data_IF_123663800482
#
_entry.id   IF_123663800482
#
_cell.length_a   1.000
_cell.length_b   1.000
_cell.length_c   1.000
_cell.angle_alpha   90.00
_cell.angle_beta   90.00
_cell.angle_gamma   90.00
#
_symmetry.space_group_name_H-M   'P 1'
#
loop_
_entity.id
_entity.type
_entity.pdbx_description
1 polymer ?
#
# COMPACT_ATOMS: atom_id res chain seq x y z
N UNK A 1 -3.97 42.00 51.46
CA UNK A 1 -4.97 42.43 50.57
C UNK A 1 -3.75 42.49 49.47
N UNK A 2 -4.22 41.77 48.30
CA UNK A 2 -3.50 41.81 46.87
C UNK A 2 -1.37 41.87 47.04
N UNK A 3 -0.84 40.54 46.45
CA UNK A 3 0.00 40.80 45.98
C UNK A 3 -0.15 40.28 44.51
N UNK A 4 0.76 41.01 43.49
CA UNK A 4 1.13 41.13 42.17
C UNK A 4 2.37 40.02 41.72
N UNK A 5 2.21 39.29 41.13
CA UNK A 5 3.51 38.46 40.47
C UNK A 5 4.03 39.08 39.43
N UNK A 6 5.30 38.77 39.63
CA UNK A 6 6.12 38.61 38.62
C UNK A 6 5.98 38.09 36.97
N UNK A 7 6.02 38.50 35.99
CA UNK A 7 5.47 37.37 34.50
C UNK A 7 5.96 36.30 34.39
N UNK A 8 6.01 35.56 34.13
CA UNK A 8 6.41 34.46 33.35
C UNK A 8 6.23 34.41 31.80
N UNK A 9 7.12 34.39 30.94
CA UNK A 9 6.33 34.02 29.62
C UNK A 9 6.08 32.44 29.18
N UNK A 10 5.16 32.12 29.27
CA UNK A 10 4.66 31.33 28.66
C UNK A 10 4.55 30.84 27.36
N UNK A 11 4.99 30.33 26.68
CA UNK A 11 4.93 29.45 25.49
C UNK A 11 3.51 29.10 24.75
N UNK A 12 3.27 29.70 23.98
CA UNK A 12 1.92 29.29 23.23
C UNK A 12 1.77 28.57 22.19
N UNK A 13 1.51 26.69 22.01
CA UNK A 13 1.77 26.29 21.19
C UNK A 13 1.98 24.65 21.48
N UNK A 14 0.86 24.54 22.66
CA UNK A 14 0.83 22.85 22.76
C UNK A 14 -0.02 22.30 21.50
N UNK A 15 0.84 21.82 20.40
CA UNK A 15 0.35 20.60 19.55
C UNK A 15 -0.76 19.70 20.41
N UNK A 16 -1.53 19.91 21.09
CA UNK A 16 -2.49 18.92 21.68
C UNK A 16 -3.23 18.17 20.33
N UNK A 17 -2.40 17.20 19.70
CA UNK A 17 -3.15 16.15 18.80
C UNK A 17 -4.37 15.94 20.46
N UNK A 18 -5.45 16.50 19.52
CA UNK A 18 -6.67 16.27 19.88
C UNK A 18 -6.70 14.77 19.71
N UNK A 19 -7.03 13.97 20.60
CA UNK A 19 -7.89 12.25 20.67
C UNK A 19 -8.89 12.42 19.49
N UNK A 20 -7.81 11.83 18.42
CA UNK A 20 -8.74 11.71 17.15
C UNK A 20 -9.89 10.34 17.34
N UNK A 21 -10.55 10.50 17.59
CA UNK A 21 -11.30 9.28 17.92
C UNK A 21 -11.50 8.55 17.02
N UNK A 22 -11.25 7.14 16.84
CA UNK A 22 -11.21 6.23 15.77
C UNK A 22 -12.70 5.57 15.66
N UNK A 23 -13.47 5.48 14.85
CA UNK A 23 -14.80 4.99 14.52
C UNK A 23 -14.64 3.14 13.94
N UNK A 24 -15.43 2.37 14.49
CA UNK A 24 -15.93 1.00 13.86
C UNK A 24 -16.50 0.81 12.80
N UNK A 25 -15.89 0.54 11.81
CA UNK A 25 -16.17 0.39 10.66
C UNK A 25 -17.28 -0.73 10.49
N UNK A 26 -16.82 -2.21 11.13
CA UNK A 26 -17.21 -3.17 10.24
C UNK A 26 -18.29 -4.05 11.54
N UNK A 27 -18.20 -3.02 13.03
CA UNK A 27 -19.21 -3.96 14.05
C UNK A 27 -19.24 -4.87 14.12
N UNK A 28 -18.12 -5.74 14.89
CA UNK A 28 -18.16 -7.24 15.43
C UNK A 28 -18.01 -8.55 14.24
N UNK A 29 -17.13 -7.97 13.22
CA UNK A 29 -16.89 -9.25 12.03
C UNK A 29 -14.69 -8.28 11.97
N UNK A 30 -14.41 -9.69 11.82
CA UNK A 30 -12.60 -9.27 11.43
C UNK A 30 -12.70 -8.75 9.91
N UNK A 31 -12.08 -7.31 9.82
CA UNK A 31 -11.75 -6.80 8.71
C UNK A 31 -10.18 -6.31 9.06
N UNK A 32 -10.12 -5.88 7.50
CA UNK A 32 -8.40 -6.21 6.72
C UNK A 32 -9.15 -4.55 5.92
N UNK A 33 -8.39 -3.47 6.07
CA UNK A 33 -8.48 -2.47 5.11
C UNK A 33 -7.09 -2.57 4.25
N UNK A 34 -7.36 -2.74 2.86
CA UNK A 34 -5.98 -2.60 2.26
C UNK A 34 -5.64 -1.44 0.94
N UNK A 35 -6.84 -0.52 1.03
CA UNK A 35 -6.67 0.49 0.14
C UNK A 35 -7.78 1.97 1.02
N UNK A 36 -6.82 2.80 0.56
CA UNK A 36 -8.08 4.22 1.24
C UNK A 36 -7.63 5.71 -0.36
N UNK A 37 -8.80 5.98 -0.77
CA UNK A 37 -8.67 6.98 -1.69
C UNK A 37 -8.84 8.85 -0.85
N UNK A 38 -8.51 9.85 -1.63
CA UNK A 38 -8.37 10.85 -1.03
C UNK A 38 -9.79 11.54 -0.65
N UNK A 39 -10.90 11.21 -1.65
CA UNK A 39 -12.41 10.96 -0.89
C UNK A 39 -13.00 10.32 0.21
N UNK A 40 -11.79 9.32 1.06
CA UNK A 40 -12.39 8.37 2.34
C UNK A 40 -12.44 7.68 1.81
N UNK A 41 -12.83 7.38 0.66
CA UNK A 41 -13.53 5.58 0.38
C UNK A 41 -12.33 4.45 0.94
N UNK A 42 -12.53 3.73 2.07
CA UNK A 42 -11.53 2.41 2.48
C UNK A 42 -12.61 1.09 1.39
N UNK A 43 -11.78 0.34 1.44
CA UNK A 43 -11.89 -0.66 0.80
C UNK A 43 -10.70 -1.69 1.60
N UNK A 44 -11.13 -3.08 1.21
CA UNK A 44 -10.57 -4.25 1.71
C UNK A 44 -11.47 -5.60 1.80
N UNK A 45 -11.37 -6.58 2.86
CA UNK A 45 -11.98 -7.02 2.85
C UNK A 45 -12.57 -7.37 4.74
N UNK A 46 -13.18 -8.50 4.91
CA UNK A 46 -14.00 -8.67 6.37
C UNK A 46 -14.79 -10.32 6.14
N UNK A 47 -15.16 -10.84 6.98
CA UNK A 47 -15.14 -11.88 7.52
C UNK A 47 -16.26 -12.07 7.88
N UNK A 48 -17.30 -13.36 6.87
CA UNK A 48 -18.73 -13.06 6.75
C UNK A 48 -19.51 -13.93 6.72
N UNK A 49 -19.60 -14.71 8.28
CA UNK A 49 -20.21 -16.22 8.20
C UNK A 49 -18.92 -16.91 8.30
N UNK A 50 -18.59 -17.87 7.09
CA UNK A 50 -17.79 -19.08 7.37
C UNK A 50 -17.22 -18.36 5.60
N UNK A 51 -17.15 -17.55 5.04
CA UNK A 51 -17.00 -16.87 3.54
C UNK A 51 -15.72 -15.58 4.27
N UNK A 52 -15.33 -14.70 3.27
CA UNK A 52 -14.38 -13.65 3.23
C UNK A 52 -15.08 -12.86 2.09
N UNK A 53 -15.86 -12.04 2.19
CA UNK A 53 -16.43 -10.85 1.27
C UNK A 53 -15.21 -9.56 1.67
N UNK A 54 -15.63 -8.56 0.29
CA UNK A 54 -14.71 -7.78 -0.23
C UNK A 54 -15.56 -6.65 0.83
N UNK A 55 -15.48 -5.25 0.94
CA UNK A 55 -15.96 -4.26 1.28
C UNK A 55 -15.65 -2.77 0.64
N UNK A 56 -16.30 -2.57 1.12
CA UNK A 56 -16.19 -0.87 0.63
C UNK A 56 -16.84 0.07 1.47
N UNK A 57 -16.31 1.23 2.34
CA UNK A 57 -16.58 2.20 3.42
C UNK A 57 -16.51 3.16 2.68
N UNK A 58 -17.12 4.13 2.79
CA UNK A 58 -17.70 5.69 2.62
C UNK A 58 -18.70 6.46 3.73
N UNK A 59 -17.91 7.26 4.55
CA UNK A 59 -18.46 8.34 5.46
C UNK A 59 -19.50 7.58 6.02
N UNK A 60 -19.05 6.51 6.95
CA UNK A 60 -20.26 6.05 7.77
C UNK A 60 -21.18 4.85 6.84
N UNK A 61 -21.11 4.54 5.64
CA UNK A 61 -22.02 3.45 4.55
C UNK A 61 -20.96 2.22 4.31
N UNK A 62 -21.26 1.13 4.87
CA UNK A 62 -20.46 0.16 4.86
C UNK A 62 -21.16 -0.62 3.76
N UNK A 63 -20.62 -1.11 2.41
CA UNK A 63 -21.23 -2.15 1.35
C UNK A 63 -20.80 -3.24 0.93
N UNK A 64 -21.42 -4.17 1.20
CA UNK A 64 -20.75 -5.56 1.03
C UNK A 64 -20.31 -5.81 -0.58
N UNK A 65 -19.25 -6.39 -0.92
CA UNK A 65 -18.87 -6.89 -2.23
C UNK A 65 -18.95 -7.88 -2.25
N UNK A 66 -20.31 -8.75 -2.69
CA UNK A 66 -20.59 -10.13 -2.79
C UNK A 66 -20.27 -10.86 -4.11
N UNK A 67 -19.38 -11.72 -3.10
CA UNK A 67 -18.69 -12.47 -4.82
C UNK A 67 -19.46 -12.85 -5.88
N UNK A 68 -18.59 -13.19 -6.69
CA UNK A 68 -18.80 -13.17 -8.17
C UNK A 68 -19.85 -14.95 -8.11
N UNK A 69 -20.18 -15.25 -9.14
CA UNK A 69 -20.47 -16.36 -9.27
C UNK A 69 -21.45 -17.05 -8.31
N UNK A 70 -21.65 -16.46 -7.46
CA UNK A 70 -22.04 -17.26 -5.87
C UNK A 70 -21.13 -17.69 -4.81
N UNK A 71 -19.94 -17.52 -5.17
CA UNK A 71 -18.69 -17.72 -4.81
C UNK A 71 -18.68 -17.50 -2.82
N UNK A 72 -17.87 -18.22 -2.47
CA UNK A 72 -17.55 -16.99 -0.56
C UNK A 72 -16.60 -16.49 -0.73
N UNK A 73 -15.75 -15.86 -1.79
CA UNK A 73 -14.87 -15.30 -1.37
C UNK A 73 -14.87 -13.80 -2.24
N UNK A 74 -14.46 -12.98 -1.74
CA UNK A 74 -14.20 -11.72 -2.21
C UNK A 74 -13.21 -10.35 -1.51
N UNK A 75 -12.38 -10.15 -2.29
CA UNK A 75 -11.20 -9.10 -1.76
C UNK A 75 -11.66 -7.99 -2.40
N UNK A 76 -11.23 -6.48 -1.99
CA UNK A 76 -10.81 -5.26 -2.73
C UNK A 76 -9.36 -4.88 -2.25
N UNK A 77 -8.86 -5.19 -3.24
CA UNK A 77 -7.16 -4.71 -3.12
C UNK A 77 -6.76 -3.38 -3.46
N UNK A 78 -7.35 -2.34 -4.40
CA UNK A 78 -7.70 -0.86 -5.07
C UNK A 78 -8.72 -0.20 -4.99
N UNK A 79 -8.37 1.00 -4.95
CA UNK A 79 -10.01 1.76 -5.42
C UNK A 79 -9.14 3.04 -5.83
N UNK A 80 -9.89 3.78 -7.11
CA UNK A 80 -9.12 5.02 -7.94
C UNK A 80 -9.90 6.19 -7.02
N UNK A 81 -9.98 7.50 -8.09
CA UNK A 81 -10.40 8.55 -7.19
C UNK A 81 -11.77 8.63 -7.56
N UNK A 82 -12.11 8.03 -8.52
CA UNK A 82 -13.87 7.67 -8.60
C UNK A 82 -14.62 6.76 -8.26
N UNK A 83 -13.98 5.69 -7.37
CA UNK A 83 -14.74 5.20 -6.24
C UNK A 83 -14.97 3.76 -7.17
N UNK A 84 -14.17 3.73 -8.48
CA UNK A 84 -13.66 2.14 -8.93
C UNK A 84 -12.85 1.46 -8.15
N UNK A 85 -13.77 0.17 -7.94
CA UNK A 85 -12.39 -0.84 -7.21
C UNK A 85 -12.32 -2.21 -7.93
N UNK A 86 -10.95 -2.92 -7.51
CA UNK A 86 -10.91 -3.93 -8.20
C UNK A 86 -10.16 -4.62 -6.91
N UNK A 87 -10.21 -6.21 -7.48
CA UNK A 87 -9.49 -7.08 -6.52
C UNK A 87 -9.54 -8.49 -7.09
N UNK A 88 -10.23 -9.31 -6.52
CA UNK A 88 -10.15 -10.82 -6.59
C UNK A 88 -11.14 -11.41 -6.04
N UNK A 89 -12.02 -12.14 -6.90
CA UNK A 89 -13.49 -12.98 -6.74
C UNK A 89 -14.05 -14.17 -6.95
N UNK A 90 -14.30 -15.12 -6.50
CA UNK A 90 -14.97 -16.43 -6.60
C UNK A 90 -14.98 -17.17 -5.36
N UNK A 91 -14.61 -18.59 -5.44
CA UNK A 91 -14.00 -19.44 -4.48
C UNK A 91 -12.43 -19.16 -3.86
N UNK A 92 -11.90 -20.11 -2.66
CA UNK A 92 -10.83 -20.13 -2.07
C UNK A 92 -10.04 -20.76 -3.64
N UNK A 93 -8.80 -20.53 -3.94
CA UNK A 93 -7.81 -21.25 -4.19
C UNK A 93 -8.46 -21.20 -6.01
N UNK A 94 -10.26 -20.79 -6.72
CA UNK A 94 -10.42 -20.28 -7.74
C UNK A 94 -11.40 -18.95 -7.67
N UNK A 95 -10.32 -17.87 -7.45
CA UNK A 95 -10.29 -16.58 -7.73
C UNK A 95 -10.03 -15.85 -8.99
N UNK A 96 -11.15 -14.90 -9.72
CA UNK A 96 -10.74 -14.01 -10.72
C UNK A 96 -10.67 -12.62 -10.68
N UNK A 97 -10.20 -12.16 -11.47
CA UNK A 97 -9.56 -10.78 -11.17
C UNK A 97 -11.21 -9.63 -11.46
N UNK A 98 -11.54 -9.44 -10.99
CA UNK A 98 -12.78 -8.28 -10.93
C UNK A 98 -12.51 -6.64 -10.85
N UNK A 99 -13.70 -6.02 -10.93
CA UNK A 99 -13.82 -4.31 -11.03
C UNK A 99 -15.27 -4.16 -10.26
N UNK A 100 -15.37 -3.39 -9.20
CA UNK A 100 -16.50 -3.09 -9.15
C UNK A 100 -16.56 -1.63 -9.18
N UNK A 101 -18.06 -0.93 -9.37
CA UNK A 101 -18.47 -0.07 -9.59
C UNK A 101 -19.74 0.44 -9.08
N UNK A 102 -20.24 1.22 -8.20
CA UNK A 102 -21.62 1.54 -7.65
C UNK A 102 -22.31 0.26 -7.40
N UNK A 103 -22.11 -0.56 -6.62
CA UNK A 103 -22.90 -1.80 -6.24
C UNK A 103 -22.94 -2.68 -7.65
N UNK A 104 -22.01 -2.80 -8.58
CA UNK A 104 -22.20 -3.61 -9.81
C UNK A 104 -20.41 -4.20 -9.96
N UNK A 105 -20.43 -5.45 -9.37
CA UNK A 105 -19.03 -6.52 -9.68
C UNK A 105 -19.20 -6.68 -11.17
N UNK A 106 -18.25 -6.99 -11.84
CA UNK A 106 -17.95 -7.06 -12.92
C UNK A 106 -16.46 -8.04 -13.28
N UNK A 107 -16.84 -9.35 -13.87
CA UNK A 107 -15.25 -9.96 -13.93
C UNK A 107 -14.71 -9.84 -15.11
N UNK A 108 -13.02 -9.64 -15.16
CA UNK A 108 -12.00 -9.27 -15.49
C UNK A 108 -12.01 -10.53 -16.67
N UNK A 109 -11.39 -10.27 -17.91
CA UNK A 109 -10.82 -11.09 -18.50
C UNK A 109 -9.55 -11.52 -18.25
N UNK A 110 -9.87 -13.39 -18.29
CA UNK A 110 -8.37 -13.98 -17.90
C UNK A 110 -8.32 -14.63 -18.97
N UNK A 111 -6.69 -15.52 -18.04
CA UNK A 111 -6.07 -16.29 -19.32
C UNK A 111 -6.36 -17.70 -19.47
N UNK A 112 -7.70 -17.98 -18.72
CA UNK A 112 -8.24 -19.38 -18.75
C UNK A 112 -8.08 -20.00 -17.51
N UNK A 113 -7.75 -19.26 -16.43
CA UNK A 113 -6.97 -19.66 -15.08
C UNK A 113 -7.17 -18.42 -14.13
N UNK A 114 -7.01 -18.42 -12.84
CA UNK A 114 -7.21 -17.71 -11.65
C UNK A 114 -6.34 -16.37 -11.52
N UNK A 115 -7.02 -15.40 -11.31
CA UNK A 115 -6.29 -14.21 -11.11
C UNK A 115 -6.76 -13.40 -10.08
N UNK A 116 -5.61 -12.03 -10.07
CA UNK A 116 -6.22 -10.74 -8.97
C UNK A 116 -5.60 -9.60 -10.09
N UNK A 117 -6.63 -8.51 -10.11
CA UNK A 117 -6.60 -7.18 -9.94
C UNK A 117 -6.00 -6.47 -9.09
N UNK A 118 -4.36 -6.16 -8.92
CA UNK A 118 -4.10 -5.83 -7.94
C UNK A 118 -3.56 -4.15 -7.65
N UNK A 119 -4.18 -3.50 -8.50
CA UNK A 119 -4.11 -2.22 -8.95
C UNK A 119 -4.27 -1.50 -9.59
N UNK A 120 -5.06 -0.09 -9.48
CA UNK A 120 -5.75 0.70 -10.45
C UNK A 120 -5.11 2.14 -10.46
N UNK A 121 -5.23 2.93 -12.11
CA UNK A 121 -5.30 4.64 -11.91
C UNK A 121 -6.73 5.08 -12.04
N UNK A 122 -6.51 6.16 -11.56
CA UNK A 122 -7.66 7.01 -11.96
C UNK A 122 -8.37 7.15 -13.36
N UNK A 123 -7.38 6.83 -14.74
CA UNK A 123 -7.91 6.36 -15.94
C UNK A 123 -8.44 5.26 -16.50
N UNK A 124 -8.56 4.32 -15.07
CA UNK A 124 -9.27 3.19 -15.83
C UNK A 124 -8.14 1.82 -16.03
N UNK A 125 -6.94 2.06 -15.94
CA UNK A 125 -6.36 1.38 -16.32
C UNK A 125 -5.55 0.31 -14.90
N UNK A 126 -5.80 -0.76 -14.88
CA UNK A 126 -5.91 -1.84 -13.68
C UNK A 126 -4.31 -2.83 -14.46
N UNK A 127 -4.09 -3.26 -13.01
CA UNK A 127 -2.51 -4.28 -13.07
C UNK A 127 -2.74 -5.38 -12.45
N UNK A 128 -2.49 -6.01 -12.76
CA UNK A 128 -2.22 -7.66 -11.62
C UNK A 128 -1.68 -8.41 -12.18
N UNK A 129 -2.06 -9.70 -11.88
CA UNK A 129 -1.86 -10.79 -12.67
C UNK A 129 -2.91 -11.99 -12.77
N UNK A 130 -2.68 -12.89 -13.94
CA UNK A 130 -3.63 -13.89 -14.40
C UNK A 130 -2.90 -15.52 -14.44
N UNK A 131 -3.06 -16.38 -14.12
CA UNK A 131 -2.27 -17.48 -14.46
C UNK A 131 -3.02 -18.16 -15.62
N UNK A 132 -1.86 -18.78 -16.54
CA UNK A 132 -2.23 -19.25 -17.67
C UNK A 132 -2.42 -20.49 -17.91
N UNK A 133 -2.80 -21.73 -17.90
CA UNK A 133 -3.04 -23.22 -17.68
C UNK A 133 -1.86 -24.04 -18.77
N UNK A 134 -1.85 -22.92 -19.97
CA UNK A 134 -1.45 -23.80 -21.16
C UNK A 134 0.30 -24.10 -20.36
N UNK A 135 0.95 -22.99 -19.88
CA UNK A 135 1.83 -23.14 -19.99
C UNK A 135 2.33 -23.09 -17.89
N UNK A 136 1.19 -23.22 -16.85
CA UNK A 136 1.56 -23.19 -15.72
C UNK A 136 1.85 -22.03 -15.10
N UNK A 137 1.95 -20.87 -15.86
CA UNK A 137 2.55 -19.70 -15.05
C UNK A 137 1.88 -18.47 -14.90
N UNK A 138 2.03 -18.04 -13.72
CA UNK A 138 1.55 -16.18 -13.63
C UNK A 138 1.99 -15.56 -14.49
N UNK A 139 1.17 -14.84 -15.09
CA UNK A 139 1.75 -13.28 -15.90
C UNK A 139 1.44 -11.82 -15.48
N UNK A 140 1.79 -11.14 -15.38
CA UNK A 140 1.86 -9.93 -15.22
C UNK A 140 1.17 -9.46 -16.58
N UNK A 141 -0.02 -8.88 -16.06
CA UNK A 141 -1.42 -8.42 -16.91
C UNK A 141 -1.95 -6.76 -16.96
N UNK A 142 -2.43 -6.13 -17.84
CA UNK A 142 -3.29 -5.41 -17.90
C UNK A 142 -4.75 -4.92 -18.17
N UNK A 143 -5.55 -4.56 -17.52
CA UNK A 143 -6.91 -4.48 -18.29
C UNK A 143 -6.86 -2.90 -18.53
N UNK A 144 -7.40 -2.30 -19.73
CA UNK A 144 -7.59 -1.36 -19.98
C UNK A 144 -8.80 -1.17 -21.22
N UNK A 145 -10.10 -0.27 -20.76
CA UNK A 145 -11.50 -0.50 -21.81
C UNK A 145 -11.54 -1.51 -21.42
N UNK A 146 -11.51 -2.75 -20.44
CA UNK A 146 -11.87 -3.85 -20.88
C UNK A 146 -11.22 -4.54 -21.54
N UNK A 147 -10.07 -4.79 -22.37
CA UNK A 147 -8.91 -5.15 -23.35
C UNK A 147 -7.83 -5.62 -21.60
N UNK A 148 -7.82 -7.35 -22.03
CA UNK A 148 -6.38 -7.48 -21.42
C UNK A 148 -5.38 -7.73 -22.11
N UNK A 149 -4.27 -7.03 -21.71
CA UNK A 149 -3.15 -7.56 -22.02
C UNK A 149 -1.90 -8.21 -21.65
N UNK A 150 -1.27 -9.49 -22.01
CA UNK A 150 -0.10 -10.25 -21.51
C UNK A 150 1.27 -8.97 -21.29
N UNK A 151 1.51 -8.65 -20.30
CA UNK A 151 3.22 -8.13 -20.57
C UNK A 151 4.38 -8.90 -20.36
N UNK A 152 5.33 -8.54 -21.62
CA UNK A 152 6.55 -9.63 -21.34
C UNK A 152 6.73 -9.31 -20.26
N UNK A 153 7.77 -10.44 -19.75
CA UNK A 153 8.29 -11.34 -18.65
C UNK A 153 9.79 -11.28 -19.22
N UNK A 154 10.85 -11.93 -18.05
CA UNK A 154 12.06 -12.73 -18.09
C UNK A 154 12.25 -14.14 -18.59
N UNK A 155 10.42 -14.51 -19.11
CA UNK A 155 10.43 -16.47 -19.49
C UNK A 155 10.67 -17.20 -18.26
N UNK A 156 10.47 -16.57 -16.92
CA UNK A 156 10.57 -17.25 -15.91
C UNK A 156 8.92 -17.89 -15.34
N UNK A 157 9.12 -18.68 -14.39
CA UNK A 157 7.13 -19.30 -14.06
C UNK A 157 6.39 -18.36 -12.99
N UNK A 158 7.05 -16.88 -12.80
CA UNK A 158 5.99 -16.14 -12.34
C UNK A 158 6.58 -14.56 -12.73
N UNK A 159 5.12 -13.70 -13.07
CA UNK A 159 5.39 -12.32 -13.09
C UNK A 159 3.91 -11.76 -12.51
N UNK A 160 4.11 -10.55 -11.87
CA UNK A 160 2.84 -9.85 -11.55
C UNK A 160 3.35 -8.36 -11.64
N UNK A 161 2.11 -7.65 -12.36
CA UNK A 161 2.18 -6.30 -12.44
C UNK A 161 1.71 -5.38 -11.02
N UNK A 162 2.72 -4.95 -10.67
CA UNK A 162 2.29 -4.14 -9.39
C UNK A 162 1.87 -3.26 -9.59
N UNK A 163 2.44 -1.89 -8.87
CA UNK A 163 2.12 -0.16 -9.20
C UNK A 163 1.48 0.28 -10.80
N UNK A 164 0.84 1.04 -10.62
CA UNK A 164 0.60 1.24 -12.10
C UNK A 164 0.14 2.88 -11.46
N UNK A 165 0.80 4.16 -12.03
CA UNK A 165 0.53 5.15 -12.23
C UNK A 165 -0.28 6.07 -13.52
N UNK A 166 -0.57 7.39 -12.80
CA UNK A 166 -1.31 7.97 -13.85
C UNK A 166 -0.95 8.26 -15.35
N UNK A 167 0.24 7.86 -15.43
CA UNK A 167 0.77 7.81 -17.21
C UNK A 167 0.58 6.84 -17.50
N UNK A 168 -0.04 5.78 -16.97
CA UNK A 168 -0.20 4.17 -17.27
C UNK A 168 1.17 3.84 -17.39
N UNK A 169 1.99 4.02 -16.43
CA UNK A 169 3.01 2.95 -16.36
C UNK A 169 3.14 2.50 -15.22
N UNK A 170 3.88 1.02 -15.54
CA UNK A 170 3.56 -0.36 -14.43
C UNK A 170 5.03 -0.45 -14.00
N UNK A 171 5.10 -0.84 -12.94
CA UNK A 171 6.06 -2.13 -11.83
C UNK A 171 5.72 -3.23 -12.21
N UNK A 172 6.55 -4.12 -12.21
CA UNK A 172 6.33 -5.49 -12.74
C UNK A 172 7.37 -6.08 -11.46
N UNK A 173 6.69 -7.39 -11.19
CA UNK A 173 7.77 -8.19 -10.40
C UNK A 173 7.52 -9.18 -11.71
N UNK A 174 8.72 -10.12 -11.16
CA UNK A 174 9.32 -11.14 -12.41
C UNK A 174 10.31 -11.74 -11.65
N UNK A 175 10.33 -13.73 -11.91
CA UNK A 175 11.10 -14.07 -11.15
C UNK A 175 11.84 -14.87 -12.99
N UNK A 176 13.06 -14.05 -12.75
CA UNK A 176 14.13 -14.66 -14.06
C UNK A 176 14.33 -16.31 -14.26
N UNK A 177 14.73 -16.83 -15.40
CA UNK A 177 15.10 -18.50 -15.19
C UNK A 177 16.21 -18.58 -14.42
N UNK A 178 16.86 -17.76 -13.90
CA UNK A 178 17.77 -18.10 -12.87
C UNK A 178 17.45 -18.47 -11.12
N UNK A 179 15.86 -18.19 -10.92
CA UNK A 179 15.32 -17.85 -9.71
C UNK A 179 15.38 -16.51 -9.06
N UNK A 180 16.16 -15.87 -9.80
CA UNK A 180 16.18 -14.32 -9.05
C UNK A 180 14.86 -13.26 -9.43
N UNK A 181 14.69 -12.47 -8.52
CA UNK A 181 13.13 -12.02 -8.48
C UNK A 181 14.03 -10.49 -9.03
N UNK A 182 13.44 -10.04 -10.19
CA UNK A 182 13.95 -8.79 -11.17
C UNK A 182 12.77 -7.92 -11.08
N UNK A 183 12.84 -6.63 -10.78
CA UNK A 183 11.76 -5.30 -11.40
C UNK A 183 12.14 -4.60 -12.51
N UNK A 184 10.74 -4.91 -13.17
CA UNK A 184 10.61 -4.92 -14.75
C UNK A 184 10.01 -3.55 -14.50
N UNK A 185 10.10 -2.41 -15.54
CA UNK A 185 9.17 -1.22 -15.41
C UNK A 185 8.97 -1.13 -16.93
N UNK A 186 7.19 -1.12 -17.42
CA UNK A 186 6.91 -0.85 -18.66
C UNK A 186 6.38 0.53 -18.77
N UNK A 187 6.48 1.12 -20.00
CA UNK A 187 5.62 2.39 -20.36
C UNK A 187 5.96 2.12 -21.77
N UNK A 188 4.25 2.61 -22.36
CA UNK A 188 4.20 2.82 -23.74
C UNK A 188 4.60 1.45 -24.54
N UNK A 189 4.84 0.92 -23.88
CA UNK A 189 5.10 -0.62 -25.21
C UNK A 189 6.71 -1.07 -24.61
N UNK A 190 7.05 -0.24 -24.48
CA UNK A 190 8.65 -0.56 -23.94
C UNK A 190 8.91 -1.00 -22.48
N UNK A 191 9.66 -2.31 -22.14
CA UNK A 191 9.87 -2.82 -21.27
C UNK A 191 11.37 -2.64 -20.63
N UNK A 192 11.84 -1.79 -19.83
CA UNK A 192 13.07 -2.11 -19.14
C UNK A 192 13.39 -2.85 -17.85
N UNK A 193 14.02 -3.96 -17.98
CA UNK A 193 14.75 -4.49 -16.68
C UNK A 193 15.48 -3.44 -15.60
N UNK A 194 14.83 -3.54 -14.82
CA UNK A 194 15.57 -2.46 -13.70
C UNK A 194 16.89 -3.19 -12.62
N UNK A 195 16.70 -4.79 -13.39
CA UNK A 195 17.75 -5.70 -12.29
C UNK A 195 17.07 -6.01 -11.07
N UNK A 196 17.74 -7.16 -10.49
CA UNK A 196 17.49 -7.80 -9.56
C UNK A 196 16.85 -6.91 -8.54
N UNK A 197 15.79 -6.92 -7.84
CA UNK A 197 14.85 -6.68 -6.50
C UNK A 197 13.54 -6.79 -6.93
N UNK A 198 12.72 -6.08 -5.98
CA UNK A 198 11.27 -6.19 -5.79
C UNK A 198 10.27 -4.87 -5.99
N UNK A 199 10.26 -4.68 -7.41
CA UNK A 199 8.74 -3.34 -6.92
C UNK A 199 8.05 -2.90 -5.67
N UNK A 200 8.16 -1.96 -4.95
CA UNK A 200 7.70 -1.31 -4.08
C UNK A 200 7.38 0.15 -3.84
N UNK A 201 7.11 0.80 -5.08
CA UNK A 201 6.50 1.67 -5.41
C UNK A 201 6.26 2.62 -6.60
N UNK A 202 5.28 3.61 -6.95
CA UNK A 202 5.72 4.07 -8.08
C UNK A 202 4.93 5.69 -8.04
N UNK A 203 5.66 6.43 -8.24
CA UNK A 203 4.66 7.61 -8.38
C UNK A 203 4.31 8.22 -9.90
N UNK A 204 3.79 9.53 -10.29
CA UNK A 204 3.13 10.04 -11.43
C UNK A 204 4.55 10.37 -11.85
N UNK A 205 5.89 10.98 -11.27
CA UNK A 205 6.87 11.95 -11.61
C UNK A 205 7.52 10.34 -12.84
N UNK A 206 7.35 9.24 -12.46
CA UNK A 206 7.79 8.31 -13.22
C UNK A 206 8.93 7.61 -12.54
N UNK A 207 9.23 7.85 -11.03
CA UNK A 207 9.79 7.31 -10.15
C UNK A 207 9.88 5.33 -9.84
N UNK A 208 10.38 4.87 -9.63
CA UNK A 208 10.22 3.40 -9.04
C UNK A 208 11.31 3.19 -8.27
N UNK A 209 10.64 2.73 -7.55
CA UNK A 209 11.41 2.24 -6.24
C UNK A 209 11.29 0.93 -6.25
N UNK A 210 12.58 0.47 -5.73
CA UNK A 210 13.29 -1.21 -5.85
C UNK A 210 13.49 -1.61 -4.62
N UNK A 211 12.99 -2.53 -3.77
CA UNK A 211 13.59 -3.18 -2.53
C UNK A 211 14.90 -3.92 -3.06
N UNK A 212 15.11 -4.41 -2.33
CA UNK A 212 16.70 -5.71 -2.20
C UNK A 212 15.89 -6.74 -1.89
N UNK A 213 16.73 -8.30 -2.90
CA UNK A 213 16.83 -9.15 -2.98
C UNK A 213 17.75 -9.95 -2.70
N UNK A 214 17.81 -10.97 -2.25
CA UNK A 214 19.32 -11.53 -1.98
C UNK A 214 19.48 -12.35 -3.25
N UNK A 215 20.64 -12.42 -3.41
CA UNK A 215 21.49 -12.83 -4.50
C UNK A 215 22.77 -13.71 -4.49
N UNK A 216 23.45 -14.73 -5.08
CA UNK A 216 24.70 -15.42 -4.63
C UNK A 216 25.80 -14.30 -4.85
N UNK A 217 25.62 -12.95 -4.72
CA UNK A 217 26.66 -11.95 -4.60
C UNK A 217 26.24 -10.91 -3.46
N UNK A 218 25.14 -11.50 -2.46
CA UNK A 218 24.39 -10.94 -1.55
C UNK A 218 22.92 -10.30 -1.55
N UNK A 219 22.52 -9.76 -0.52
CA UNK A 219 21.38 -8.41 -0.93
C UNK A 219 21.90 -7.70 -1.84
N UNK A 220 21.13 -7.26 -2.67
CA UNK A 220 20.75 -5.85 -3.15
C UNK A 220 20.71 -4.91 -2.59
N UNK A 221 20.93 -4.10 -2.96
CA UNK A 221 20.83 -2.04 -2.32
C UNK A 221 19.39 -1.83 -2.89
N UNK A 222 18.42 -1.21 -2.12
CA UNK A 222 17.42 -0.46 -2.72
C UNK A 222 17.68 0.48 -3.37
N UNK A 223 17.11 0.73 -4.44
CA UNK A 223 16.69 2.29 -5.14
C UNK A 223 16.07 2.73 -5.53
N UNK A 224 15.81 4.33 -5.73
CA UNK A 224 14.97 4.91 -6.74
C UNK A 224 15.48 4.91 -8.34
N UNK A 225 14.57 4.59 -9.10
CA UNK A 225 15.18 4.72 -10.18
C UNK A 225 13.91 5.69 -11.19
N UNK A 226 14.72 6.26 -11.76
CA UNK A 226 14.39 7.35 -13.20
C UNK A 226 14.99 7.46 -14.37
N UNK A 227 14.49 7.50 -15.42
CA UNK A 227 14.73 7.34 -17.05
C UNK A 227 16.09 7.28 -16.51
N UNK A 228 16.16 5.56 -16.56
CA UNK A 228 17.42 5.15 -16.60
C UNK A 228 18.61 5.27 -15.69
N UNK A 229 18.50 6.08 -15.12
CA UNK A 229 19.21 6.64 -13.81
C UNK A 229 18.82 5.92 -12.14
N UNK A 230 19.74 5.25 -11.37
CA UNK A 230 19.39 4.44 -10.28
C UNK A 230 20.03 5.53 -9.25
N UNK A 231 19.17 6.23 -8.14
CA UNK A 231 19.88 6.56 -6.99
C UNK A 231 19.93 5.48 -5.73
N UNK A 232 20.70 5.15 -5.45
CA UNK A 232 20.39 3.92 -4.04
C UNK A 232 20.68 5.24 -2.82
N UNK A 233 19.56 4.65 -2.00
CA UNK A 233 19.23 4.73 -0.62
C UNK A 233 19.82 4.16 0.18
N UNK A 234 20.48 5.85 1.11
CA UNK A 234 21.40 5.39 2.24
C UNK A 234 21.70 4.02 2.30
N UNK A 235 23.21 4.14 3.12
CA UNK A 235 23.82 2.70 4.02
C UNK A 235 22.77 2.02 4.96
N UNK A 236 22.75 0.89 5.24
CA UNK A 236 21.88 0.65 6.33
C UNK A 236 20.61 0.50 6.20
N UNK A 237 20.15 1.20 4.80
CA UNK A 237 18.77 0.74 4.72
C UNK A 237 18.10 -1.21 4.26
N UNK A 238 17.64 -1.65 5.21
CA UNK A 238 17.50 -2.88 5.51
C UNK A 238 16.38 -3.43 4.32
N UNK A 239 15.10 -2.66 4.71
CA UNK A 239 13.66 -2.23 3.66
C UNK A 239 12.91 -0.91 3.76
N UNK A 240 12.35 -1.14 2.14
CA UNK A 240 11.37 0.09 1.94
C UNK A 240 9.93 -0.13 1.81
N UNK A 241 9.17 0.67 1.91
CA UNK A 241 7.57 0.49 2.09
C UNK A 241 7.25 1.56 1.73
N UNK A 242 7.20 2.66 1.67
CA UNK A 242 6.55 3.94 0.89
C UNK A 242 7.25 4.51 -0.16
N UNK A 243 6.52 5.39 -1.23
CA UNK A 243 6.81 6.76 -2.10
C UNK A 243 5.75 7.15 -1.89
N UNK A 244 6.18 8.47 -2.23
CA UNK A 244 5.19 9.45 -2.25
C UNK A 244 5.29 10.63 -3.47
N UNK A 245 4.52 11.12 -3.82
CA UNK A 245 4.78 12.10 -5.18
C UNK A 245 5.75 13.16 -5.04
N UNK A 246 6.23 13.33 -4.11
CA UNK A 246 7.51 13.76 -3.78
C UNK A 246 8.49 13.82 -4.23
N UNK A 247 9.19 12.29 -4.03
CA UNK A 247 9.93 11.69 -3.99
C UNK A 247 10.32 10.85 -2.94
N UNK A 248 9.74 11.05 -1.83
CA UNK A 248 10.02 10.89 -0.45
C UNK A 248 9.82 9.39 -0.24
N UNK A 249 10.65 8.57 0.61
CA UNK A 249 10.92 7.34 0.40
C UNK A 249 10.89 6.87 2.22
N UNK A 250 9.98 6.14 2.30
CA UNK A 250 10.27 5.56 3.77
C UNK A 250 10.39 4.14 3.94
N UNK A 251 10.53 3.60 5.02
CA UNK A 251 11.19 1.83 5.23
C UNK A 251 11.64 1.73 6.63
N UNK A 252 12.49 0.55 6.72
CA UNK A 252 13.52 0.56 7.72
C UNK A 252 14.96 0.70 7.65
N UNK A 253 15.39 0.63 8.57
CA UNK A 253 17.63 0.69 8.13
C UNK A 253 17.70 0.36 9.60
N UNK A 254 19.14 -0.30 9.85
CA UNK A 254 19.74 -0.46 10.61
C UNK A 254 20.48 1.01 11.32
N UNK A 255 20.35 1.00 12.54
CA UNK A 255 21.34 2.25 12.81
C UNK A 255 22.68 1.84 13.45
N UNK A 256 23.39 3.00 12.89
CA UNK A 256 25.09 2.26 12.86
C UNK A 256 25.29 2.51 14.57
N UNK A 257 26.09 1.80 14.65
CA UNK A 257 26.94 1.56 16.13
C UNK A 257 26.28 0.70 17.76
N UNK A 258 24.66 0.85 17.11
CA UNK A 258 23.82 0.56 18.04
C UNK A 258 23.02 -1.24 17.25
N UNK A 259 22.75 -1.30 16.35
CA UNK A 259 22.29 -2.68 15.33
C UNK A 259 20.57 -2.24 15.68
N UNK A 260 20.02 -1.47 15.92
CA UNK A 260 18.58 -1.24 15.78
C UNK A 260 18.65 -0.83 14.92
N UNK A 261 16.84 -1.70 14.62
CA UNK A 261 16.19 -1.39 13.32
C UNK A 261 15.01 -0.22 13.59
N UNK A 262 15.25 0.93 13.10
CA UNK A 262 14.39 2.26 13.17
C UNK A 262 13.95 2.90 11.77
N UNK A 263 12.31 2.97 12.28
CA UNK A 263 11.93 3.70 10.70
C UNK A 263 12.60 5.09 10.27
N UNK A 264 12.76 5.13 8.88
CA UNK A 264 13.27 6.20 8.55
C UNK A 264 12.21 6.71 7.44
N UNK A 265 12.78 8.34 7.09
CA UNK A 265 12.21 8.67 6.01
C UNK A 265 13.26 9.15 5.16
N UNK A 266 13.52 9.36 3.90
CA UNK A 266 14.51 9.92 2.89
C UNK A 266 13.60 10.82 2.09
N UNK A 267 14.42 12.31 1.60
CA UNK A 267 14.17 13.51 0.84
C UNK A 267 14.64 13.25 -0.64
N UNK A 268 15.12 12.39 -0.63
CA UNK A 268 16.53 12.31 -2.09
C UNK A 268 17.88 13.02 -1.34
N UNK A 269 18.37 13.35 -0.28
CA UNK A 269 19.63 13.94 0.36
C UNK A 269 19.81 13.14 1.65
N UNK A 270 18.82 13.58 2.57
CA UNK A 270 18.93 13.42 4.20
C UNK A 270 17.91 11.91 4.78
N UNK A 271 18.36 11.20 5.41
CA UNK A 271 17.95 10.49 6.11
C UNK A 271 17.49 10.66 7.36
N UNK A 272 16.13 11.35 7.40
CA UNK A 272 15.21 11.83 8.97
C UNK A 272 15.36 10.06 9.49
N UNK A 273 15.41 9.56 10.69
CA UNK A 273 15.68 8.92 11.58
C UNK A 273 14.03 8.74 12.48
N UNK A 274 12.87 7.84 12.41
CA UNK A 274 11.85 7.91 12.46
C UNK A 274 11.48 7.38 14.15
N UNK A 275 12.64 6.74 14.73
CA UNK A 275 13.07 6.19 16.11
C UNK A 275 12.18 4.33 15.46
N UNK A 276 12.09 3.78 16.77
CA UNK A 276 11.51 2.67 16.80
C UNK A 276 9.88 1.98 16.04
N UNK A 277 9.66 2.72 14.87
CA UNK A 277 8.37 2.55 14.31
C UNK A 277 8.98 1.64 13.23
N UNK A 278 7.96 0.87 12.33
CA UNK A 278 7.89 0.20 11.29
C UNK A 278 7.44 0.94 10.40
N UNK A 279 7.25 1.88 9.44
CA UNK A 279 6.56 2.23 8.23
C UNK A 279 6.36 1.60 7.54
N UNK A 280 5.49 1.68 6.91
CA UNK A 280 4.55 0.80 6.08
C UNK A 280 3.50 1.59 4.78
N UNK A 281 3.73 3.07 5.07
CA UNK A 281 3.17 4.05 4.05
C UNK A 281 3.75 5.32 4.21
N UNK A 282 3.46 6.42 3.83
CA UNK A 282 3.64 8.00 3.74
C UNK A 282 2.75 8.55 2.96
N UNK A 283 1.91 9.71 3.04
CA UNK A 283 1.09 10.52 2.10
C UNK A 283 1.37 11.46 1.02
N UNK A 284 1.21 12.74 0.61
CA UNK A 284 1.79 13.32 0.46
C UNK A 284 1.93 14.53 1.00
N UNK A 285 1.25 14.70 2.16
CA UNK A 285 1.87 16.12 3.13
C UNK A 285 3.18 15.22 3.83
N UNK A 286 3.20 13.71 3.81
CA UNK A 286 5.10 13.71 4.44
C UNK A 286 4.13 12.62 5.94
N UNK A 287 3.27 12.87 5.99
CA UNK A 287 2.71 11.95 7.11
C UNK A 287 3.05 10.42 6.75
N UNK A 288 4.09 9.34 8.05
CA UNK A 288 4.20 8.54 7.86
C UNK A 288 3.54 7.64 8.30
N UNK A 289 2.78 6.51 8.29
CA UNK A 289 2.05 5.35 9.43
C UNK A 289 2.99 4.35 9.47
N UNK A 290 2.55 3.98 10.49
CA UNK A 290 3.36 2.20 10.86
C UNK A 290 2.22 1.86 12.02
N UNK A 291 2.33 0.71 11.92
CA UNK A 291 1.96 -0.49 12.97
C UNK A 291 2.60 -0.58 14.04
N UNK A 292 2.34 -0.76 15.08
CA UNK A 292 3.17 -0.71 16.93
C UNK A 292 3.00 -2.01 17.51
N UNK A 293 3.42 -2.48 18.26
CA UNK A 293 2.71 -3.40 19.47
C UNK A 293 2.08 -2.80 20.14
N UNK A 294 2.21 -1.66 20.08
CA UNK A 294 0.54 -0.68 20.88
C UNK A 294 -0.27 -0.10 20.27
N UNK A 295 -0.32 0.00 18.55
CA UNK A 295 -1.43 0.19 17.77
C UNK A 295 -0.49 1.21 16.68
N UNK A 296 -1.76 2.00 16.00
CA UNK A 296 -1.58 2.35 14.77
C UNK A 296 -0.69 3.97 14.88
N UNK A 297 -0.07 3.81 14.71
CA UNK A 297 0.82 5.24 15.23
C UNK A 297 1.12 6.17 13.51
N UNK A 298 0.98 7.39 13.95
CA UNK A 298 1.48 8.34 12.68
C UNK A 298 2.69 9.10 13.10
N UNK A 299 3.87 9.23 12.74
CA UNK A 299 5.01 10.13 12.62
C UNK A 299 4.23 11.07 11.47
N UNK A 300 4.90 12.59 12.14
CA UNK A 300 4.98 13.99 11.77
C UNK A 300 5.67 14.95 11.89
N UNK A 301 6.49 15.60 11.12
CA UNK A 301 7.37 16.96 11.38
C UNK A 301 8.15 16.28 12.95
N UNK A 302 8.81 14.91 13.44
CA UNK A 302 9.24 15.08 14.18
C UNK A 302 8.62 14.33 15.18
N UNK A 303 7.33 14.15 15.43
CA UNK A 303 6.31 13.84 16.09
C UNK A 303 5.82 12.38 15.96
N UNK A 304 5.64 11.89 16.73
CA UNK A 304 4.82 10.39 17.25
C UNK A 304 4.23 10.62 17.81
N UNK A 305 2.58 9.91 16.78
CA UNK A 305 1.06 9.97 17.48
C UNK A 305 0.95 8.98 17.80
N UNK A 306 0.26 8.83 18.34
CA UNK A 306 -0.66 7.00 18.93
C UNK A 306 -2.08 7.56 18.26
N UNK A 307 -2.63 6.76 17.55
CA UNK A 307 -3.88 7.12 17.13
C UNK A 307 -4.60 5.71 18.05
N UNK A 308 -5.60 6.69 18.35
CA UNK A 308 -6.77 6.26 19.70
C UNK A 308 -8.50 6.00 19.73
N UNK A 309 -9.20 5.22 19.97
CA UNK A 309 -8.92 4.19 21.32
C UNK A 309 -8.58 3.04 20.60
N UNK A 310 -7.26 2.56 20.33
CA UNK A 310 -6.77 1.47 19.96
C UNK A 310 -5.60 1.02 21.12
N UNK A 311 -6.23 -0.15 21.50
CA UNK A 311 -4.92 -0.83 22.92
C UNK A 311 -4.82 -2.21 21.97
N UNK A 312 -3.33 -2.55 21.70
CA UNK A 312 -3.03 -3.78 21.26
C UNK A 312 -2.52 -3.19 20.41
N UNK A 313 -2.06 -4.55 19.34
CA UNK A 313 -1.44 -4.40 18.77
C UNK A 313 -2.28 -4.14 17.13
N UNK A 314 -1.48 -3.69 16.08
CA UNK A 314 -2.52 -3.31 15.12
C UNK A 314 -1.99 -3.99 13.55
N UNK A 315 -2.87 -4.03 12.37
CA UNK A 315 -2.73 -4.96 11.33
C UNK A 315 -1.61 -3.16 10.73
N UNK A 316 -1.61 -3.60 9.34
CA UNK A 316 -0.98 -2.52 8.79
C UNK A 316 -2.34 -1.84 7.85
N UNK A 317 -1.67 -0.15 8.81
CA UNK A 317 -2.76 0.54 8.20
C UNK A 317 -2.38 1.04 6.75
N UNK A 318 -3.62 1.66 6.58
CA UNK A 318 -3.37 2.80 5.33
C UNK A 318 -3.72 4.01 5.66
N UNK A 319 -3.31 5.05 4.56
CA UNK A 319 -3.35 5.88 4.81
C UNK A 319 -3.73 7.02 3.48
N UNK A 320 -4.67 7.91 3.49
CA UNK A 320 -4.96 8.97 2.07
C UNK A 320 -3.98 10.50 2.63
N UNK A 321 -3.98 11.06 1.26
CA UNK A 321 -3.59 12.12 1.07
C UNK A 321 -4.63 12.74 1.70
N UNK A 322 -5.81 12.83 1.49
CA UNK A 322 -7.20 12.68 2.76
C UNK A 322 -6.87 13.25 3.92
N UNK A 323 -5.54 12.26 4.81
CA UNK A 323 -5.20 12.46 6.26
C UNK A 323 -6.18 11.08 6.94
N UNK A 324 -7.31 10.48 6.18
CA UNK A 324 -7.85 9.12 6.65
C UNK A 324 -7.12 8.27 7.08
N UNK A 325 -6.72 7.50 8.28
CA UNK A 325 -6.29 6.57 8.04
C UNK A 325 -7.06 5.52 8.58
N UNK A 326 -6.99 3.85 7.85
CA UNK A 326 -7.88 2.99 8.56
C UNK A 326 -6.60 1.51 8.92
N UNK A 327 -7.21 1.15 9.82
CA UNK A 327 -5.98 0.13 10.04
C UNK A 327 -7.42 -0.93 10.99
N UNK A 328 -6.73 -2.71 10.39
CA UNK A 328 -7.17 -3.45 11.90
C UNK A 328 -6.75 -3.38 13.07
N UNK A 329 -7.56 -3.87 14.12
CA UNK A 329 -7.43 -3.99 15.44
C UNK A 329 -7.79 -4.97 15.90
N UNK A 330 -6.26 -5.90 16.45
CA UNK A 330 -6.08 -7.61 16.49
C UNK A 330 -7.15 -7.85 17.64
N UNK A 331 -7.30 -6.81 18.91
CA UNK A 331 -7.64 -7.11 20.05
C UNK A 331 -9.47 -7.66 19.55
N UNK A 332 -9.87 -6.80 19.00
CA UNK A 332 -11.18 -6.49 18.38
C UNK A 332 -11.42 -7.46 17.09
N UNK A 333 -10.39 -7.25 16.26
CA UNK A 333 -10.65 -7.90 14.75
C UNK A 333 -10.97 -6.59 13.55
N UNK A 334 -11.58 -5.69 14.69
CA UNK A 334 -12.75 -4.83 13.59
C UNK A 334 -11.78 -3.84 13.00
N UNK A 335 -11.92 -2.97 12.18
CA UNK A 335 -10.96 -1.93 11.07
C UNK A 335 -11.68 -0.78 12.01
N UNK A 336 -11.11 -0.17 12.29
CA UNK A 336 -10.83 1.69 13.11
C UNK A 336 -10.44 2.77 12.00
N UNK A 337 -11.01 3.59 11.49
CA UNK A 337 -10.78 5.01 10.97
C UNK A 337 -10.31 6.43 11.86
N UNK A 338 -9.33 7.07 11.40
CA UNK A 338 -8.94 8.13 11.73
C UNK A 338 -8.67 8.92 10.86
N UNK A 339 -9.08 10.28 11.52
CA UNK A 339 -9.08 11.38 10.54
C UNK A 339 -7.76 12.68 11.24
N UNK A 340 -6.20 11.94 10.58
CA UNK A 340 -5.05 12.82 11.15
C UNK A 340 -5.30 14.46 10.34
N UNK A 341 -4.99 15.18 11.45
CA UNK A 341 -4.53 17.20 10.67
C UNK A 341 -3.68 17.42 9.72
N UNK A 342 -3.84 17.95 8.77
CA UNK A 342 -2.54 18.25 8.05
C UNK A 342 -1.59 19.23 8.31
N UNK A 343 -2.64 20.12 9.74
CA UNK A 343 -1.41 20.98 10.17
C UNK A 343 -0.51 21.00 11.63
#
# INVERSE_FOLDING_TARGET
>A
MLGTAAGAYAASGEHRAAAIAGTDITVGKQSWPWAVNTAGEVVGGYSFANDTHGFVWHNGVFTDIIPLHGGTYSLAEAVNEAGDVVGRSGNYGDSHPFSWHNGVSVELPALGGTGSADDLNDHGVIAGMAFQPSTGTNKAVLWCDGALTVLPDLGGTYSSAGPVNESGQVLIYTVAPSGVQHALFWSAGVMTDLGPGVPAGLNDAGQALVGSVQTDQGPTRPFLWRAGQKTYLPAGVTSVAGLNQSGQVVGQYTVAGTGASDGFLWDGRTLTDLGSISPVGINEYGQVIAGSPTGTVVWYQGHVTTLTPQTGPAGPPVISDGGLVASEVYSTGDTDVWQVPRS
#
